data_IF_658989681583
#
_entry.id   IF_658989681583
#
_cell.length_a   1.000
_cell.length_b   1.000
_cell.length_c   1.000
_cell.angle_alpha   90.00
_cell.angle_beta   90.00
_cell.angle_gamma   90.00
#
_symmetry.space_group_name_H-M   'P 1'
#
loop_
_entity.id
_entity.type
_entity.pdbx_description
1 polymer ?
#
# COMPACT_ATOMS: atom_id res chain seq x y z
N UNK A 1 -26.15 -9.28 3.52
CA UNK A 1 -25.37 -9.98 3.63
C UNK A 1 -25.40 -10.23 1.86
N UNK A 2 -26.42 -11.12 1.25
CA UNK A 2 -25.70 -11.72 0.10
C UNK A 2 -25.34 -10.88 -0.98
N UNK A 3 -26.04 -9.41 -0.84
CA UNK A 3 -25.48 -8.06 -1.92
C UNK A 3 -24.76 -7.32 -1.50
N UNK A 4 -23.93 -7.81 -0.31
CA UNK A 4 -22.61 -6.48 0.67
C UNK A 4 -23.61 -5.78 1.34
N UNK A 5 -24.68 -6.02 1.73
CA UNK A 5 -25.49 -4.91 2.90
C UNK A 5 -25.38 -5.22 4.04
N UNK A 6 -24.33 -5.03 4.68
CA UNK A 6 -24.15 -5.38 6.18
C UNK A 6 -24.53 -4.36 7.26
N UNK A 7 -25.78 -3.60 6.87
CA UNK A 7 -26.36 -3.18 8.13
C UNK A 7 -27.68 -4.18 8.11
N UNK A 8 -27.88 -4.92 8.08
CA UNK A 8 -29.44 -6.11 8.03
C UNK A 8 -28.92 -6.94 9.28
N UNK A 9 -29.70 -6.56 9.95
CA UNK A 9 -29.35 -7.74 11.12
C UNK A 9 -30.77 -8.28 11.50
N UNK A 10 -30.09 -9.92 12.63
CA UNK A 10 -31.27 -10.54 12.61
C UNK A 10 -31.62 -10.40 14.09
N UNK A 11 -32.85 -10.42 14.56
CA UNK A 11 -33.46 -10.01 15.94
C UNK A 11 -32.43 -11.24 16.69
N UNK A 12 -32.13 -10.68 18.01
CA UNK A 12 -32.14 -12.00 18.80
C UNK A 12 -33.10 -11.68 19.85
N UNK A 13 -33.89 -12.91 19.90
CA UNK A 13 -35.25 -13.60 20.69
C UNK A 13 -35.08 -14.69 21.33
N UNK A 14 -35.63 -15.27 22.49
CA UNK A 14 -35.76 -15.94 23.61
C UNK A 14 -34.23 -17.12 23.22
N UNK A 15 -34.23 -18.05 24.26
CA UNK A 15 -32.73 -18.81 24.78
C UNK A 15 -32.63 -20.15 23.79
N UNK A 16 -31.52 -20.07 23.31
CA UNK A 16 -31.37 -21.56 22.46
C UNK A 16 -30.87 -21.31 21.02
N UNK A 17 -30.25 -22.40 20.21
CA UNK A 17 -29.35 -22.18 19.24
C UNK A 17 -29.36 -21.09 18.55
N UNK A 18 -30.85 -20.85 17.76
CA UNK A 18 -31.54 -19.78 17.01
C UNK A 18 -31.23 -18.16 17.61
N UNK A 19 -31.00 -18.52 18.87
CA UNK A 19 -31.01 -16.77 19.26
C UNK A 19 -29.26 -16.84 19.29
N UNK A 20 -28.27 -17.95 19.03
CA UNK A 20 -26.55 -17.96 19.35
C UNK A 20 -26.25 -17.70 17.94
N UNK A 21 -26.98 -18.34 16.64
CA UNK A 21 -26.57 -18.17 15.35
C UNK A 21 -26.99 -16.68 15.03
N UNK A 22 -27.69 -16.01 15.23
CA UNK A 22 -28.55 -14.74 15.12
C UNK A 22 -27.54 -13.90 15.96
N UNK A 23 -26.71 -14.20 16.92
CA UNK A 23 -25.83 -13.27 17.85
C UNK A 23 -24.27 -13.21 16.86
N UNK A 24 -24.40 -14.70 16.39
CA UNK A 24 -23.25 -14.69 15.55
C UNK A 24 -23.05 -13.92 13.99
N UNK A 25 -24.25 -14.05 13.23
CA UNK A 25 -24.52 -13.94 12.04
C UNK A 25 -24.41 -12.06 12.28
N UNK A 26 -24.75 -11.81 13.42
CA UNK A 26 -24.68 -10.15 13.55
C UNK A 26 -23.38 -10.04 13.71
N UNK A 27 -22.25 -10.59 14.65
CA UNK A 27 -21.22 -10.19 15.01
C UNK A 27 -20.59 -10.53 13.20
N UNK A 28 -20.73 -11.67 12.67
CA UNK A 28 -19.82 -11.73 11.55
C UNK A 28 -20.51 -9.91 10.14
N UNK A 29 -21.69 -9.54 10.11
CA UNK A 29 -22.16 -8.50 9.67
C UNK A 29 -20.92 -7.29 10.13
N UNK A 30 -20.96 -7.12 11.89
CA UNK A 30 -20.17 -6.23 12.35
C UNK A 30 -18.94 -6.14 11.81
N UNK A 31 -18.37 -7.36 11.94
CA UNK A 31 -16.94 -7.30 11.35
C UNK A 31 -16.68 -6.73 9.88
N UNK A 32 -17.57 -7.53 8.77
CA UNK A 32 -17.82 -7.26 7.43
C UNK A 32 -17.90 -5.77 7.31
N UNK A 33 -18.73 -4.84 8.15
CA UNK A 33 -18.87 -3.55 8.03
C UNK A 33 -18.06 -2.79 8.34
N UNK A 34 -17.17 -3.23 9.54
CA UNK A 34 -15.97 -2.54 10.12
C UNK A 34 -14.54 -2.73 8.80
N UNK A 35 -14.58 -3.60 8.35
CA UNK A 35 -13.30 -4.02 7.46
C UNK A 35 -13.85 -2.55 6.22
N UNK A 36 -15.00 -3.03 5.34
CA UNK A 36 -15.53 -2.07 4.48
C UNK A 36 -15.30 -0.57 4.59
N UNK A 37 -15.38 -0.25 5.75
CA UNK A 37 -15.55 0.86 6.22
C UNK A 37 -13.52 1.58 6.30
N UNK A 38 -12.92 0.62 7.29
CA UNK A 38 -11.72 1.01 6.91
C UNK A 38 -10.75 0.40 5.68
N UNK A 39 -11.35 0.09 4.98
CA UNK A 39 -10.95 0.24 3.03
C UNK A 39 -11.05 1.24 2.41
N UNK A 40 -12.38 2.00 2.88
CA UNK A 40 -12.66 3.36 2.47
C UNK A 40 -12.11 4.22 3.09
N UNK A 41 -11.78 4.06 4.43
CA UNK A 41 -10.76 4.83 5.06
C UNK A 41 -9.26 4.88 4.39
N UNK A 42 -8.94 3.76 4.58
CA UNK A 42 -7.09 3.57 4.02
C UNK A 42 -7.14 4.45 2.53
N UNK A 43 -8.08 3.94 1.14
CA UNK A 43 -7.83 4.39 0.44
C UNK A 43 -8.03 5.78 0.51
N UNK A 44 -9.33 6.54 1.11
CA UNK A 44 -8.74 8.19 0.66
C UNK A 44 -7.57 8.28 1.66
N UNK A 45 -7.51 8.08 2.76
CA UNK A 45 -6.00 8.77 3.56
C UNK A 45 -5.08 8.67 2.86
N UNK A 46 -4.37 7.25 2.10
CA UNK A 46 -3.74 7.15 1.67
C UNK A 46 -4.03 7.86 0.00
N UNK A 47 -4.54 7.57 -0.43
CA UNK A 47 -4.34 7.73 -2.17
C UNK A 47 -5.12 9.09 -2.41
N UNK A 48 -6.11 9.89 -1.76
CA UNK A 48 -6.71 11.04 -1.81
C UNK A 48 -5.53 12.06 -1.03
N UNK A 49 -4.89 11.58 0.35
CA UNK A 49 -4.41 12.53 1.04
C UNK A 49 -2.99 12.35 1.11
N UNK A 50 -2.78 11.22 0.39
CA UNK A 50 -1.07 11.10 0.28
C UNK A 50 -0.57 11.07 1.90
N UNK A 51 -1.21 10.42 2.53
CA UNK A 51 -0.53 9.75 3.96
C UNK A 51 -0.31 8.36 3.45
N UNK A 52 1.51 8.02 2.85
CA UNK A 52 1.40 7.01 2.98
C UNK A 52 1.66 5.58 3.64
N UNK A 53 2.29 5.97 5.04
CA UNK A 53 2.34 5.14 6.11
C UNK A 53 1.24 4.19 6.98
N UNK A 54 -0.17 5.25 6.59
CA UNK A 54 -1.65 4.73 6.66
C UNK A 54 -2.26 3.44 6.27
N UNK A 55 -2.66 2.10 6.94
CA UNK A 55 -2.47 0.95 7.15
C UNK A 55 -4.34 0.88 7.23
N UNK A 56 -4.66 -0.48 7.15
CA UNK A 56 -6.04 -1.06 7.42
C UNK A 56 -5.02 -1.72 9.03
N UNK A 57 -6.40 -1.44 9.92
CA UNK A 57 -5.94 -2.07 11.36
C UNK A 57 -6.89 -3.25 11.78
N UNK A 58 -5.40 -4.29 11.70
CA UNK A 58 -6.42 -6.03 11.89
C UNK A 58 -7.67 -5.85 13.09
N UNK A 59 -7.80 -4.81 14.22
CA UNK A 59 -8.60 -5.48 15.09
C UNK A 59 -8.43 -6.62 15.70
N UNK A 60 -10.30 -6.94 15.81
CA UNK A 60 -10.02 -8.54 16.62
C UNK A 60 -10.06 -9.68 15.90
N UNK A 61 -9.73 -9.34 14.09
CA UNK A 61 -10.26 -10.20 13.47
C UNK A 61 -8.98 -11.82 13.12
N UNK A 62 -9.16 -11.99 12.97
CA UNK A 62 -8.20 -13.71 12.79
C UNK A 62 -8.63 -14.76 11.35
N UNK A 63 -7.97 -15.32 11.47
CA UNK A 63 -8.38 -16.12 10.29
C UNK A 63 -8.31 -15.44 8.66
N UNK A 64 -8.84 -15.74 8.15
CA UNK A 64 -9.40 -15.32 6.71
C UNK A 64 -9.54 -13.69 6.87
N UNK A 65 -9.96 -13.30 7.52
CA UNK A 65 -10.24 -11.76 7.78
C UNK A 65 -8.53 -10.72 8.10
N UNK A 66 -7.86 -11.64 8.95
CA UNK A 66 -6.53 -11.00 9.23
C UNK A 66 -5.54 -11.05 8.00
N UNK A 67 -6.22 -12.42 6.92
CA UNK A 67 -4.93 -12.88 5.98
C UNK A 67 -5.71 -11.47 5.21
N UNK A 68 -6.69 -11.34 4.89
CA UNK A 68 -7.27 -10.08 3.61
C UNK A 68 -6.62 -8.76 4.03
N UNK A 69 -6.69 -8.60 5.60
CA UNK A 69 -5.94 -7.20 5.70
C UNK A 69 -4.75 -7.14 5.76
N UNK A 70 -3.55 -8.25 6.09
CA UNK A 70 -2.43 -8.19 5.64
C UNK A 70 -1.79 -7.91 4.21
N UNK A 71 -2.37 -8.89 3.51
CA UNK A 71 -2.86 -9.18 2.18
C UNK A 71 -2.96 -7.28 1.44
N UNK A 72 -3.71 -6.58 1.85
CA UNK A 72 -3.93 -5.11 1.49
C UNK A 72 -2.67 -4.66 2.07
N UNK A 73 -2.38 -4.47 3.02
CA UNK A 73 -1.49 -3.83 3.44
C UNK A 73 -0.29 -4.13 2.62
N UNK A 74 0.60 -5.64 2.64
CA UNK A 74 1.52 -5.58 1.65
C UNK A 74 0.81 -5.44 0.12
N UNK A 75 0.04 -5.29 -0.38
CA UNK A 75 -0.44 -4.32 -1.66
C UNK A 75 -0.10 -2.80 -1.67
N UNK A 76 -0.03 -2.19 -0.33
CA UNK A 76 0.00 -0.56 -0.24
C UNK A 76 1.29 -0.48 -0.55
N UNK A 77 2.07 -1.32 0.58
CA UNK A 77 3.42 -1.06 0.62
C UNK A 77 4.12 -1.69 -0.82
N UNK A 78 3.89 -2.52 -1.08
CA UNK A 78 4.42 -2.65 -2.59
C UNK A 78 4.46 -1.57 -3.17
N UNK A 79 3.22 -0.77 -3.51
CA UNK A 79 2.80 0.64 -4.02
C UNK A 79 3.83 1.63 -4.23
N UNK A 80 3.68 1.83 -2.42
CA UNK A 80 4.20 3.06 -1.88
C UNK A 80 5.71 3.16 -2.08
N UNK A 81 6.27 2.02 -2.07
CA UNK A 81 7.80 1.37 -1.87
C UNK A 81 8.65 2.31 -2.91
N UNK A 82 8.36 2.02 -3.99
CA UNK A 82 8.78 2.67 -5.49
C UNK A 82 8.58 3.86 -5.63
N UNK A 83 7.38 4.95 -5.54
CA UNK A 83 6.76 6.04 -5.54
C UNK A 83 7.54 6.86 -4.11
N UNK A 84 8.01 6.44 -2.87
CA UNK A 84 9.29 6.52 -2.35
C UNK A 84 10.80 6.86 -2.54
N UNK A 85 10.50 6.27 -3.40
CA UNK A 85 11.91 5.78 -3.42
C UNK A 85 12.60 6.98 -4.53
N UNK A 86 11.14 6.98 -5.55
CA UNK A 86 10.93 7.88 -6.72
C UNK A 86 11.63 9.61 -6.24
N UNK A 87 10.63 9.28 -4.98
CA UNK A 87 10.40 10.51 -4.74
C UNK A 87 11.90 11.29 -3.48
N UNK A 88 12.92 10.18 -3.12
CA UNK A 88 14.50 10.27 -2.68
C UNK A 88 15.08 10.59 -3.53
N UNK A 89 15.28 10.31 -4.78
CA UNK A 89 15.92 10.31 -5.61
C UNK A 89 15.98 11.67 -5.98
N UNK A 90 14.00 12.24 -6.54
CA UNK A 90 14.23 13.59 -6.91
C UNK A 90 14.23 14.85 -6.37
N UNK A 91 14.38 13.95 -4.87
CA UNK A 91 15.16 15.62 -4.07
C UNK A 91 16.54 15.72 -3.86
N UNK A 92 17.31 14.71 -3.90
CA UNK A 92 18.43 14.63 -3.87
C UNK A 92 19.17 15.08 -5.12
N UNK A 93 18.71 15.10 -6.72
CA UNK A 93 18.69 15.24 -7.53
C UNK A 93 18.41 17.21 -7.56
N UNK A 94 17.28 17.73 -7.04
CA UNK A 94 16.94 18.94 -6.57
C UNK A 94 17.66 19.43 -6.13
N UNK A 95 18.48 19.03 -5.01
CA UNK A 95 19.90 19.51 -4.25
C UNK A 95 20.78 19.45 -4.98
N UNK A 96 21.21 18.82 -5.55
CA UNK A 96 22.38 19.01 -6.82
C UNK A 96 22.87 17.46 -6.74
N UNK A 97 22.94 16.44 -5.58
CA UNK A 97 23.41 15.03 -5.19
C UNK A 97 22.97 14.16 -6.68
N UNK A 98 23.92 14.32 -7.56
CA UNK A 98 23.11 13.46 -8.78
C UNK A 98 24.18 11.92 -9.07
N UNK A 99 24.35 11.69 -7.55
CA UNK A 99 25.16 10.17 -7.65
C UNK A 99 24.02 9.63 -6.99
N UNK A 100 22.55 9.35 -6.63
CA UNK A 100 21.59 9.23 -6.29
C UNK A 100 20.78 8.13 -6.90
N UNK A 101 20.37 7.37 -7.11
CA UNK A 101 19.94 6.06 -8.12
C UNK A 101 18.54 5.26 -7.55
N UNK A 102 17.93 5.12 -8.32
CA UNK A 102 16.88 4.32 -8.34
C UNK A 102 17.32 2.67 -7.84
N UNK A 103 17.13 1.83 -7.08
CA UNK A 103 17.10 0.70 -6.98
C UNK A 103 16.61 -0.10 -7.90
N UNK A 104 17.02 -0.90 -8.55
CA UNK A 104 16.57 -1.92 -9.44
C UNK A 104 15.66 -3.52 -9.28
N UNK A 105 15.88 -3.51 -7.89
CA UNK A 105 16.24 -4.90 -7.46
C UNK A 105 15.12 -4.16 -6.11
N UNK A 106 13.80 -4.97 -5.91
CA UNK A 106 12.98 -5.13 -4.50
C UNK A 106 13.40 -6.12 -3.75
N UNK A 107 13.43 -6.01 -2.45
CA UNK A 107 13.48 -6.95 -1.66
C UNK A 107 12.16 -7.67 -1.01
N UNK A 108 12.67 -9.75 -1.01
CA UNK A 108 10.84 -10.11 -0.80
C UNK A 108 11.16 -10.26 0.58
N UNK A 109 9.63 -10.93 0.79
CA UNK A 109 9.60 -10.94 2.59
C UNK A 109 10.72 -12.11 3.24
N UNK A 110 11.23 -12.96 2.14
CA UNK A 110 11.89 -14.01 2.55
C UNK A 110 13.30 -13.51 2.64
N UNK A 111 13.70 -12.02 2.31
CA UNK A 111 14.99 -11.27 2.57
C UNK A 111 15.98 -11.67 1.19
N UNK A 112 15.19 -12.01 -0.65
CA UNK A 112 15.46 -12.74 -1.60
C UNK A 112 16.00 -10.89 -2.14
N UNK A 113 16.76 -10.56 -3.28
CA UNK A 113 16.28 -9.26 -3.79
C UNK A 113 16.20 -9.93 -5.17
N UNK A 114 14.77 -9.43 -5.69
CA UNK A 114 14.86 -9.81 -6.96
C UNK A 114 14.94 -8.59 -8.00
N UNK A 115 14.99 -8.26 -9.53
CA UNK A 115 14.73 -6.88 -10.16
C UNK A 115 13.25 -6.68 -10.07
N UNK A 116 12.94 -5.45 -9.89
CA UNK A 116 11.65 -4.88 -10.16
C UNK A 116 11.63 -5.25 -12.09
N UNK A 117 10.33 -5.03 -11.94
CA UNK A 117 8.98 -5.79 -13.21
C UNK A 117 7.87 -4.83 -13.59
N UNK A 118 7.78 -5.22 -14.94
CA UNK A 118 6.84 -4.70 -15.17
C UNK A 118 7.04 -2.62 -15.42
N UNK A 119 5.82 -2.12 -14.68
CA UNK A 119 5.74 -0.40 -14.29
C UNK A 119 6.75 -0.08 -13.54
N UNK A 120 7.36 -0.88 -12.40
CA UNK A 120 8.29 -0.19 -11.27
C UNK A 120 9.59 -0.11 -12.14
N UNK A 121 10.08 -1.03 -12.86
CA UNK A 121 11.33 -0.91 -13.36
C UNK A 121 11.95 -0.04 -14.90
N UNK A 122 10.26 0.00 -15.44
CA UNK A 122 9.91 1.14 -16.34
C UNK A 122 10.35 2.44 -15.70
N UNK A 123 9.61 2.74 -14.84
CA UNK A 123 9.76 4.08 -13.34
C UNK A 123 11.20 4.31 -13.01
N UNK A 124 11.72 3.43 -12.22
CA UNK A 124 13.14 2.94 -11.91
C UNK A 124 14.43 3.67 -13.25
N UNK A 125 14.07 3.11 -14.82
CA UNK A 125 14.97 3.53 -15.62
C UNK A 125 14.86 4.36 -16.02
N UNK A 126 13.69 4.71 -16.08
CA UNK A 126 12.98 6.28 -16.45
C UNK A 126 14.20 7.33 -15.78
N UNK A 127 13.88 7.20 -14.61
CA UNK A 127 14.34 8.31 -13.39
C UNK A 127 15.91 8.28 -13.20
N UNK A 128 16.52 6.96 -13.20
CA UNK A 128 17.87 6.77 -13.48
C UNK A 128 18.51 7.28 -14.72
N UNK A 129 17.95 6.96 -15.72
CA UNK A 129 17.92 8.00 -17.22
C UNK A 129 18.20 9.39 -17.23
N UNK A 130 17.09 10.07 -16.21
CA UNK A 130 16.86 11.63 -16.11
C UNK A 130 18.32 12.22 -15.09
N UNK A 131 18.94 11.13 -14.33
CA UNK A 131 19.94 11.53 -13.76
C UNK A 131 21.32 11.28 -14.21
N UNK A 132 21.47 10.30 -15.10
CA UNK A 132 22.64 10.39 -15.87
C UNK A 132 22.79 11.54 -16.66
N UNK A 133 21.28 12.36 -17.68
CA UNK A 133 21.38 13.39 -18.43
C UNK A 133 21.96 14.80 -17.61
N UNK A 134 21.13 14.74 -16.65
CA UNK A 134 21.97 16.06 -16.16
C UNK A 134 23.57 16.03 -15.21
N UNK A 135 23.90 14.39 -15.13
CA UNK A 135 25.12 14.99 -14.67
C UNK A 135 25.96 14.69 -15.60
N UNK A 136 25.25 14.43 -17.14
CA UNK A 136 26.66 14.52 -18.39
C UNK A 136 26.40 16.16 -18.72
N UNK A 137 25.68 16.97 -18.56
CA UNK A 137 25.03 18.34 -18.69
C UNK A 137 26.09 19.51 -18.06
N UNK A 138 26.29 18.68 -16.15
CA UNK A 138 26.76 19.55 -15.27
C UNK A 138 28.14 19.20 -15.93
N UNK A 139 28.86 17.97 -16.24
CA UNK A 139 30.17 17.63 -16.53
C UNK A 139 30.67 18.67 -17.96
N UNK A 140 29.95 19.12 -18.48
CA UNK A 140 29.77 19.52 -19.65
C UNK A 140 29.95 21.34 -19.38
N UNK A 141 29.24 21.61 -18.90
CA UNK A 141 29.16 23.63 -18.14
C UNK A 141 30.92 23.41 -17.44
N UNK A 142 30.88 22.58 -16.71
CA UNK A 142 32.72 22.97 -15.68
C UNK A 142 33.76 22.51 -16.80
N UNK A 143 33.91 21.75 -17.99
CA UNK A 143 34.37 21.76 -19.24
C UNK A 143 34.32 22.80 -19.90
N UNK A 144 33.61 23.96 -20.11
CA UNK A 144 33.45 25.25 -20.84
C UNK A 144 33.92 26.31 -20.34
N UNK A 145 33.63 26.58 -18.75
CA UNK A 145 33.66 27.36 -17.71
C UNK A 145 35.56 27.42 -17.54
#
# INVERSE_FOLDING_TARGET
>A
MRDGNFRKRLTVSGDGTMAEISAVFNEVADRNQQLTGEIARVRRVVGREGKLTERLETGPCEGSWAAAIDASNALVDDLVRPVSEVGRVLSAVSEGDLEQRMDLRSQSSDGSAHPLRGEFLKVGRTVNGLVDQLSAFTDEVTRVA
#
